data_IF_674812333735
#
_entry.id   IF_674812333735
#
_cell.length_a   1.000
_cell.length_b   1.000
_cell.length_c   1.000
_cell.angle_alpha   90.00
_cell.angle_beta   90.00
_cell.angle_gamma   90.00
#
_symmetry.space_group_name_H-M   'P 1'
#
loop_
_entity.id
_entity.type
_entity.pdbx_description
1 polymer ?
#
# COMPACT_ATOMS: atom_id res chain seq x y z
N UNK A 1 12.92 -58.75 -18.70
CA UNK A 1 13.53 -57.72 -17.93
C UNK A 1 13.61 -56.52 -18.71
N UNK A 2 12.29 -56.23 -19.32
CA UNK A 2 11.88 -54.92 -19.60
C UNK A 2 10.26 -54.33 -18.99
N UNK A 3 10.33 -53.04 -18.07
CA UNK A 3 9.22 -52.53 -18.00
C UNK A 3 9.38 -51.65 -16.94
N UNK A 4 10.82 -51.01 -16.12
CA UNK A 4 10.70 -50.56 -15.14
C UNK A 4 11.48 -49.19 -15.42
N UNK A 5 12.08 -48.64 -16.81
CA UNK A 5 12.72 -47.55 -17.46
C UNK A 5 11.97 -46.56 -18.25
N UNK A 6 10.96 -47.01 -18.28
CA UNK A 6 9.96 -46.20 -19.25
C UNK A 6 9.34 -44.55 -18.30
N UNK A 7 8.63 -45.28 -17.42
CA UNK A 7 7.87 -44.03 -16.44
C UNK A 7 8.82 -42.96 -16.19
N UNK A 8 10.25 -42.87 -15.82
CA UNK A 8 10.68 -41.72 -15.47
C UNK A 8 11.07 -40.65 -16.73
N UNK A 9 10.48 -40.87 -18.36
CA UNK A 9 11.01 -40.16 -18.80
C UNK A 9 9.55 -38.96 -19.29
N UNK A 10 8.72 -38.92 -18.76
CA UNK A 10 7.08 -38.59 -19.08
C UNK A 10 7.43 -36.94 -18.18
N UNK A 11 7.67 -37.64 -16.69
CA UNK A 11 7.52 -36.19 -15.86
C UNK A 11 8.52 -35.01 -16.25
N UNK A 12 9.50 -35.08 -16.98
CA UNK A 12 10.92 -34.34 -17.24
C UNK A 12 9.98 -33.35 -18.53
N UNK A 13 8.83 -33.65 -18.93
CA UNK A 13 8.51 -32.49 -19.90
C UNK A 13 6.78 -31.47 -19.58
N UNK A 14 7.10 -32.12 -18.46
CA UNK A 14 5.31 -31.35 -17.84
C UNK A 14 5.78 -29.41 -17.37
N UNK A 15 7.41 -29.79 -16.94
CA UNK A 15 7.69 -28.02 -16.10
C UNK A 15 8.45 -26.90 -17.45
N UNK A 16 7.82 -27.22 -18.58
CA UNK A 16 7.95 -26.27 -19.68
C UNK A 16 7.00 -25.42 -20.13
N UNK A 17 5.59 -25.82 -19.87
CA UNK A 17 5.02 -24.87 -20.94
C UNK A 17 4.51 -23.46 -20.30
N UNK A 18 4.62 -23.27 -19.21
CA UNK A 18 4.03 -22.07 -18.17
C UNK A 18 4.28 -20.65 -18.48
N UNK A 19 6.12 -20.65 -19.08
CA UNK A 19 6.62 -19.55 -19.56
C UNK A 19 6.14 -18.73 -20.69
N UNK A 20 5.91 -19.81 -21.84
CA UNK A 20 5.48 -18.93 -23.13
C UNK A 20 3.73 -18.63 -22.95
N UNK A 21 3.11 -19.43 -22.40
CA UNK A 21 1.63 -19.18 -22.50
C UNK A 21 1.71 -17.42 -21.47
N UNK A 22 2.40 -17.22 -20.44
CA UNK A 22 2.37 -16.28 -19.67
C UNK A 22 2.67 -14.68 -20.05
N UNK A 23 3.84 -14.88 -20.82
CA UNK A 23 4.53 -13.93 -21.81
C UNK A 23 3.34 -13.51 -23.31
N UNK A 24 2.87 -14.34 -24.02
CA UNK A 24 1.64 -13.71 -25.19
C UNK A 24 0.84 -12.92 -24.59
N UNK A 25 0.20 -13.57 -23.23
CA UNK A 25 -0.92 -13.16 -22.89
C UNK A 25 -0.58 -11.51 -22.49
N UNK A 26 0.24 -11.08 -21.97
CA UNK A 26 0.76 -9.80 -21.76
C UNK A 26 0.81 -9.03 -22.81
N UNK A 27 1.50 -9.53 -23.95
CA UNK A 27 1.81 -8.97 -25.15
C UNK A 27 0.53 -8.69 -26.06
N UNK A 28 -0.70 -9.43 -25.75
CA UNK A 28 -1.72 -8.83 -25.95
C UNK A 28 -2.32 -8.28 -25.50
N UNK A 29 -2.71 -8.17 -24.34
CA UNK A 29 -3.45 -6.55 -23.41
C UNK A 29 -2.62 -5.40 -23.59
N UNK A 30 -1.27 -5.22 -23.91
CA UNK A 30 -0.68 -4.00 -24.27
C UNK A 30 -1.24 -3.18 -25.86
N UNK A 31 -1.52 -4.49 -26.96
CA UNK A 31 -2.07 -3.74 -27.97
C UNK A 31 -3.22 -3.26 -27.80
N UNK A 32 -4.30 -3.47 -27.07
CA UNK A 32 -5.76 -3.11 -26.68
C UNK A 32 -5.80 -1.93 -26.30
N UNK A 33 -5.17 -1.61 -25.08
CA UNK A 33 -5.02 -0.21 -24.55
C UNK A 33 -4.47 0.73 -25.29
N UNK A 34 -3.63 0.42 -26.72
CA UNK A 34 -2.80 1.46 -27.73
C UNK A 34 -4.03 1.77 -28.45
N UNK A 35 -4.81 0.81 -28.78
CA UNK A 35 -6.13 1.18 -30.26
C UNK A 35 -7.33 2.29 -29.61
N UNK A 36 -7.39 2.54 -28.37
CA UNK A 36 -8.20 3.03 -27.70
C UNK A 36 -7.56 4.78 -27.10
N UNK A 37 -7.50 5.56 -27.99
CA UNK A 37 -7.50 7.07 -28.15
C UNK A 37 -6.50 7.63 -28.49
N UNK A 38 -6.53 7.27 -30.06
CA UNK A 38 -5.89 8.69 -31.10
C UNK A 38 -6.99 9.32 -31.43
N UNK A 39 -7.22 10.82 -31.64
CA UNK A 39 -8.36 11.56 -31.86
C UNK A 39 -7.55 12.80 -31.66
N UNK A 40 -6.51 13.85 -32.83
CA UNK A 40 -6.14 14.66 -32.82
C UNK A 40 -7.12 15.86 -33.70
N UNK A 41 -7.18 16.96 -33.00
CA UNK A 41 -8.07 17.98 -32.90
C UNK A 41 -7.33 19.05 -32.61
N UNK A 42 -6.76 20.04 -33.55
CA UNK A 42 -5.77 21.05 -33.31
C UNK A 42 -6.64 22.44 -33.15
N UNK A 43 -6.43 23.49 -33.24
CA UNK A 43 -6.57 25.07 -33.43
C UNK A 43 -8.02 25.72 -34.09
N UNK A 44 -8.51 26.69 -33.24
CA UNK A 44 -8.36 27.74 -33.61
C UNK A 44 -9.56 29.02 -33.11
N UNK A 45 -9.84 29.96 -32.58
CA UNK A 45 -9.64 31.32 -32.92
C UNK A 45 -10.79 32.27 -32.65
N UNK A 46 -10.54 33.40 -32.25
CA UNK A 46 -11.45 34.48 -32.11
C UNK A 46 -13.04 34.58 -31.42
N UNK A 47 -12.90 35.85 -30.19
CA UNK A 47 -13.23 36.63 -29.67
C UNK A 47 -14.64 37.34 -30.55
N UNK A 48 -15.25 38.59 -30.02
CA UNK A 48 -15.14 39.43 -28.64
C UNK A 48 -16.21 40.12 -27.48
N UNK A 49 -16.04 40.76 -26.56
CA UNK A 49 -17.47 41.42 -26.29
C UNK A 49 -17.02 42.47 -25.40
N UNK A 50 -16.94 43.17 -24.63
CA UNK A 50 -17.10 44.36 -24.07
C UNK A 50 -17.80 44.34 -22.72
N UNK A 51 -17.79 44.81 -21.39
CA UNK A 51 -18.35 46.21 -20.96
C UNK A 51 -17.31 46.32 -19.61
N UNK A 52 -17.23 47.22 -19.28
CA UNK A 52 -16.99 48.16 -18.15
C UNK A 52 -17.57 49.07 -17.31
N UNK A 53 -17.60 48.63 -15.80
CA UNK A 53 -17.78 50.14 -14.70
C UNK A 53 -19.55 50.50 -14.34
N UNK A 54 -19.33 50.59 -13.06
CA UNK A 54 -19.95 51.94 -12.02
C UNK A 54 -21.41 51.59 -11.79
N UNK A 55 -22.11 51.92 -10.50
CA UNK A 55 -23.37 52.31 -10.04
C UNK A 55 -23.47 51.62 -8.97
N UNK A 56 -23.46 52.39 -7.65
CA UNK A 56 -23.40 52.96 -6.43
C UNK A 56 -25.04 51.66 -5.38
N UNK A 57 -24.82 51.67 -4.43
CA UNK A 57 -25.61 51.89 -3.06
C UNK A 57 -25.17 51.93 -1.69
N UNK A 58 -25.28 52.99 -1.10
CA UNK A 58 -24.68 53.45 0.40
C UNK A 58 -25.50 53.09 1.57
N UNK A 59 -24.74 52.74 2.75
CA UNK A 59 -25.58 52.98 4.08
C UNK A 59 -24.54 52.12 5.09
N UNK A 60 -23.91 53.13 5.72
CA UNK A 60 -23.82 53.69 7.12
C UNK A 60 -24.74 53.01 8.11
N UNK A 61 -24.31 52.62 9.30
CA UNK A 61 -23.21 53.65 10.20
C UNK A 61 -23.17 52.13 11.41
N UNK A 62 -22.27 52.26 12.65
CA UNK A 62 -20.80 52.63 12.95
C UNK A 62 -19.96 52.02 13.31
N UNK A 63 -19.05 51.71 13.36
CA UNK A 63 -17.94 51.76 14.12
C UNK A 63 -17.13 51.40 15.77
N UNK A 64 -16.31 50.94 15.70
CA UNK A 64 -14.68 50.35 16.92
C UNK A 64 -15.25 49.39 17.63
N UNK A 65 -14.02 48.62 17.80
CA UNK A 65 -14.13 47.34 18.24
C UNK A 65 -12.96 46.53 18.00
N UNK A 66 -11.41 46.63 18.30
CA UNK A 66 -10.77 45.69 18.01
C UNK A 66 -10.80 44.54 17.03
N UNK A 67 -9.00 43.98 16.58
CA UNK A 67 -8.69 42.96 15.77
C UNK A 67 -8.47 41.73 16.94
N UNK A 68 -9.28 40.75 16.79
CA UNK A 68 -9.12 39.65 17.89
C UNK A 68 -8.22 38.42 16.71
N UNK A 69 -7.26 37.96 17.00
CA UNK A 69 -6.24 36.99 16.31
C UNK A 69 -7.05 35.50 16.86
N UNK A 70 -8.12 35.16 16.00
CA UNK A 70 -8.75 34.04 16.36
C UNK A 70 -8.23 33.29 14.99
N UNK A 71 -6.92 32.14 15.14
CA UNK A 71 -6.42 31.50 14.26
C UNK A 71 -7.33 30.46 13.83
N UNK A 72 -7.55 30.63 12.42
CA UNK A 72 -7.87 29.46 11.14
C UNK A 72 -6.47 29.11 11.53
N UNK A 73 -6.19 27.85 12.55
CA UNK A 73 -5.86 26.98 12.06
C UNK A 73 -6.33 26.00 11.38
N UNK A 74 -6.60 26.08 10.35
CA UNK A 74 -6.40 25.08 9.06
C UNK A 74 -5.45 24.85 9.43
N UNK A 75 -4.76 23.95 10.24
CA UNK A 75 -3.87 22.77 10.29
C UNK A 75 -4.42 22.15 8.72
N UNK A 76 -3.80 22.54 7.85
CA UNK A 76 -3.65 21.46 6.81
C UNK A 76 -2.57 20.44 7.12
N UNK A 77 -3.21 19.18 7.02
CA UNK A 77 -1.96 18.25 7.89
C UNK A 77 -1.34 17.99 6.87
N UNK A 78 -0.22 18.70 6.69
CA UNK A 78 1.15 18.41 6.56
C UNK A 78 1.63 17.03 7.35
N UNK A 79 1.38 15.73 6.54
CA UNK A 79 1.02 14.67 7.34
C UNK A 79 2.58 14.78 7.11
N UNK A 80 3.02 14.66 8.72
CA UNK A 80 4.32 14.07 9.12
C UNK A 80 4.70 12.88 9.05
N UNK A 81 4.89 12.58 7.74
CA UNK A 81 5.71 11.38 7.47
C UNK A 81 7.16 11.66 8.03
N UNK A 82 7.01 11.88 9.59
CA UNK A 82 8.02 11.66 10.56
C UNK A 82 9.26 10.82 10.45
N UNK A 83 10.03 10.51 9.83
CA UNK A 83 11.20 9.82 10.03
C UNK A 83 11.46 8.86 10.09
N UNK A 84 10.14 8.02 10.31
CA UNK A 84 10.11 6.59 10.50
C UNK A 84 10.21 5.61 9.27
N UNK A 85 11.60 5.17 9.24
CA UNK A 85 12.24 4.16 8.19
C UNK A 85 11.89 3.19 8.58
N UNK A 86 10.75 2.62 7.33
CA UNK A 86 10.18 0.96 7.25
C UNK A 86 11.45 -0.02 7.04
N UNK A 87 11.34 -0.99 7.91
CA UNK A 87 12.54 -1.78 7.81
C UNK A 87 12.11 -3.41 7.59
N UNK A 88 10.62 -3.29 7.00
CA UNK A 88 10.62 -4.84 6.45
C UNK A 88 9.26 -4.14 5.64
N UNK A 89 8.72 -4.96 4.55
CA UNK A 89 7.56 -4.86 3.91
C UNK A 89 6.34 -6.39 4.15
N UNK A 90 5.53 -5.85 3.76
CA UNK A 90 4.74 -7.39 3.89
C UNK A 90 4.09 -7.40 2.29
N UNK A 91 4.64 -8.94 1.91
CA UNK A 91 4.55 -9.16 0.25
C UNK A 91 3.60 -10.10 -0.08
N UNK A 92 3.47 -11.04 1.23
CA UNK A 92 2.13 -12.51 1.48
C UNK A 92 1.67 -12.05 2.40
N UNK A 93 0.21 -12.89 2.63
CA UNK A 93 -1.00 -12.58 3.31
C UNK A 93 -1.37 -13.65 3.20
N UNK A 94 -1.57 -14.98 3.85
CA UNK A 94 -2.50 -16.03 3.64
C UNK A 94 -3.99 -15.78 3.89
N UNK A 95 -5.00 -16.27 3.14
CA UNK A 95 -6.50 -15.78 3.65
C UNK A 95 -6.55 -16.90 5.25
N UNK A 96 -7.70 -16.42 5.80
CA UNK A 96 -7.97 -17.22 7.69
C UNK A 96 -6.74 -17.01 8.26
N UNK A 97 -5.95 -16.04 7.74
CA UNK A 97 -4.70 -16.38 8.72
C UNK A 97 -4.54 -15.38 10.01
N UNK A 98 -4.02 -15.87 11.05
CA UNK A 98 -4.10 -14.27 11.84
C UNK A 98 -3.79 -12.99 11.56
N UNK A 99 -2.52 -12.79 10.37
CA UNK A 99 -2.16 -11.38 9.87
C UNK A 99 -3.35 -10.76 9.19
N UNK A 100 -3.91 -11.74 8.23
CA UNK A 100 -4.69 -10.83 7.85
C UNK A 100 -6.15 -10.87 8.57
N UNK A 101 -6.56 -11.48 9.75
CA UNK A 101 -7.81 -11.19 10.75
C UNK A 101 -7.41 -10.25 11.07
N UNK A 102 -6.03 -10.16 11.69
CA UNK A 102 -5.82 -8.56 12.78
C UNK A 102 -5.41 -7.39 12.20
N UNK A 103 -6.09 -7.22 10.45
CA UNK A 103 -5.74 -6.54 9.81
C UNK A 103 -4.52 -5.96 8.99
N UNK A 104 -3.62 -6.78 9.39
CA UNK A 104 -2.41 -6.83 7.94
C UNK A 104 -2.70 -6.78 6.87
N UNK A 105 -2.42 -5.77 5.52
CA UNK A 105 -2.75 -5.58 4.26
C UNK A 105 -0.99 -5.80 3.53
N UNK A 106 -1.43 -6.49 2.16
CA UNK A 106 0.03 -6.75 1.54
C UNK A 106 0.18 -5.23 1.03
N UNK A 107 1.15 -5.31 1.16
CA UNK A 107 2.47 -3.59 0.75
C UNK A 107 2.60 -2.74 1.79
N UNK A 108 1.58 -2.84 3.39
CA UNK A 108 2.01 -2.92 4.50
C UNK A 108 3.79 -2.34 4.64
N UNK A 109 4.02 -1.19 4.87
CA UNK A 109 5.50 -1.36 5.06
C UNK A 109 5.72 -0.95 6.80
N UNK A 110 6.65 -2.18 7.13
CA UNK A 110 6.54 -2.43 8.86
C UNK A 110 7.33 -1.27 9.31
N UNK A 111 7.24 -0.60 10.03
CA UNK A 111 7.85 0.57 11.01
C UNK A 111 8.42 -0.19 12.53
N UNK A 112 7.43 -0.71 13.32
CA UNK A 112 7.30 -1.41 14.43
C UNK A 112 6.94 -2.71 14.46
N UNK A 113 7.56 -3.75 15.32
CA UNK A 113 6.76 -5.01 15.47
C UNK A 113 7.02 -5.55 16.93
N UNK A 114 5.92 -5.17 18.13
CA UNK A 114 6.20 -5.50 18.92
C UNK A 114 7.25 -4.80 20.14
N UNK A 115 8.27 -5.11 20.50
CA UNK A 115 9.62 -4.48 20.69
C UNK A 115 10.59 -4.90 19.72
N UNK A 116 10.55 -4.91 18.25
CA UNK A 116 11.37 -5.02 17.48
C UNK A 116 11.57 -3.85 16.49
N UNK A 117 12.42 -3.25 16.34
CA UNK A 117 12.62 -1.71 15.37
C UNK A 117 14.04 -2.40 14.95
N UNK A 118 14.52 -1.67 13.73
CA UNK A 118 15.12 -1.44 12.95
C UNK A 118 16.45 -1.66 13.31
N UNK A 119 17.53 -2.27 12.57
CA UNK A 119 18.80 -2.95 13.25
C UNK A 119 19.08 -4.74 12.75
N UNK A 120 20.02 -5.18 12.67
CA UNK A 120 20.67 -6.33 12.64
C UNK A 120 19.77 -7.72 12.80
N UNK A 121 19.52 -8.66 12.22
CA UNK A 121 18.66 -9.73 12.28
C UNK A 121 17.47 -9.81 12.23
N UNK A 122 17.06 -8.88 11.79
CA UNK A 122 15.65 -8.39 11.63
C UNK A 122 14.37 -9.82 11.94
N UNK A 123 14.72 -10.29 10.32
CA UNK A 123 14.06 -11.68 10.30
C UNK A 123 13.50 -12.75 12.00
N UNK A 124 15.21 -13.02 12.76
CA UNK A 124 15.36 -13.96 13.95
C UNK A 124 14.54 -12.66 14.46
N UNK A 125 14.49 -11.44 15.26
CA UNK A 125 13.94 -10.76 15.73
C UNK A 125 12.50 -10.66 15.69
N UNK A 126 12.10 -10.66 14.63
CA UNK A 126 10.36 -10.52 14.61
C UNK A 126 9.55 -11.90 14.67
N UNK A 127 10.29 -13.09 14.45
CA UNK A 127 10.52 -14.61 14.84
C UNK A 127 10.08 -14.59 16.14
N UNK A 128 11.19 -14.24 17.10
CA UNK A 128 11.19 -14.51 17.94
C UNK A 128 10.47 -13.62 19.00
N UNK A 129 10.05 -12.55 18.70
CA UNK A 129 9.09 -11.79 19.48
C UNK A 129 7.28 -12.07 18.94
N UNK A 130 7.40 -12.56 17.93
CA UNK A 130 6.16 -13.45 17.69
C UNK A 130 6.31 -14.24 18.65
N UNK A 131 6.95 -15.07 18.72
CA UNK A 131 7.09 -16.66 19.44
C UNK A 131 7.01 -16.28 21.12
N UNK A 132 7.80 -15.26 21.54
CA UNK A 132 7.34 -14.47 22.83
C UNK A 132 5.78 -14.59 23.15
N UNK A 133 5.56 -13.22 22.01
CA UNK A 133 4.24 -13.11 22.29
C UNK A 133 3.08 -14.02 21.98
N UNK A 134 3.25 -15.29 21.60
CA UNK A 134 2.32 -16.49 21.01
C UNK A 134 1.23 -16.15 22.07
N UNK A 135 -0.13 -16.48 21.56
CA UNK A 135 -1.31 -16.02 22.45
C UNK A 135 -1.66 -14.81 23.37
N UNK A 136 -0.88 -14.08 22.21
CA UNK A 136 -1.10 -12.30 23.43
C UNK A 136 -0.43 -11.13 22.03
N UNK A 137 -1.62 -10.19 22.47
CA UNK A 137 -1.65 -9.46 21.68
C UNK A 137 -0.82 -8.14 21.68
N UNK A 138 -0.07 -8.11 20.58
CA UNK A 138 1.22 -7.13 20.15
C UNK A 138 1.02 -5.79 18.93
N UNK A 139 1.47 -4.68 19.83
CA UNK A 139 0.97 -3.34 18.93
C UNK A 139 2.24 -3.79 17.48
N UNK A 140 1.87 -3.48 16.18
CA UNK A 140 2.67 -3.44 15.34
C UNK A 140 2.08 -1.83 14.54
N UNK A 141 3.09 -1.16 14.20
CA UNK A 141 3.40 0.29 13.35
C UNK A 141 3.58 0.17 11.91
N UNK A 142 3.13 0.54 11.03
CA UNK A 142 2.81 0.61 9.71
C UNK A 142 3.01 1.09 9.10
N UNK A 143 3.59 1.60 7.85
CA UNK A 143 2.87 2.58 6.87
C UNK A 143 1.88 2.16 5.98
N UNK A 144 0.94 2.52 5.31
CA UNK A 144 -0.38 2.15 4.52
C UNK A 144 -0.58 3.30 3.35
N UNK A 145 -0.01 3.57 2.10
CA UNK A 145 -0.64 4.69 1.12
C UNK A 145 0.05 6.29 2.10
N UNK A 146 1.60 5.80 2.48
CA UNK A 146 1.81 7.09 2.78
C UNK A 146 1.50 7.63 4.63
N UNK A 147 0.56 6.81 5.10
CA UNK A 147 -0.25 7.47 6.27
C UNK A 147 0.16 6.04 7.38
N UNK A 148 0.62 6.57 8.71
CA UNK A 148 1.39 5.24 9.55
C UNK A 148 0.09 5.28 10.17
N UNK A 149 -0.38 3.75 10.31
CA UNK A 149 -1.32 2.87 11.08
C UNK A 149 -0.31 2.16 12.39
N UNK A 150 -1.29 2.41 13.23
CA UNK A 150 -1.32 1.52 14.33
C UNK A 150 -2.30 0.44 14.40
N UNK A 151 -1.54 -1.37 14.54
CA UNK A 151 -2.57 -2.20 14.79
C UNK A 151 -2.21 -3.23 15.72
N UNK A 152 -3.15 -4.27 15.77
CA UNK A 152 -2.64 -4.88 16.82
C UNK A 152 -2.56 -6.46 16.65
N UNK A 153 -1.38 -6.77 16.15
CA UNK A 153 -1.57 -8.42 16.04
C UNK A 153 -1.29 -9.57 17.29
N UNK A 154 -1.94 -10.20 16.71
CA UNK A 154 -1.58 -11.64 17.85
C UNK A 154 -1.11 -12.93 17.28
N UNK A 155 -0.04 -13.26 17.35
CA UNK A 155 0.48 -13.97 17.08
C UNK A 155 0.14 -15.76 17.43
N UNK A 156 -0.57 -16.73 16.34
CA UNK A 156 -0.99 -17.91 17.25
C UNK A 156 -1.43 -18.84 16.23
N UNK A 157 -1.21 -19.75 16.67
CA UNK A 157 -1.34 -21.33 16.09
C UNK A 157 -2.78 -21.19 15.32
N UNK A 158 -2.42 -21.62 13.93
CA UNK A 158 -3.68 -21.62 13.00
C UNK A 158 -3.65 -22.95 12.01
N UNK A 159 -4.28 -22.60 10.82
CA UNK A 159 -4.41 -23.96 10.25
C UNK A 159 -2.73 -24.01 8.66
N UNK A 160 -2.53 -22.80 8.87
CA UNK A 160 -1.14 -22.60 8.13
C UNK A 160 0.39 -22.56 8.59
N UNK A 161 1.20 -22.27 8.30
CA UNK A 161 2.39 -22.54 8.37
C UNK A 161 2.48 -20.88 9.47
N UNK A 162 3.31 -21.35 11.16
CA UNK A 162 4.22 -20.04 11.13
C UNK A 162 2.89 -19.68 12.55
N UNK A 163 2.97 -18.44 12.73
CA UNK A 163 2.00 -17.99 14.00
C UNK A 163 1.13 -17.22 13.19
N UNK A 164 1.72 -16.43 12.27
CA UNK A 164 0.83 -15.33 11.42
C UNK A 164 0.34 -15.53 9.68
N UNK A 165 0.66 -16.70 9.19
CA UNK A 165 1.01 -16.11 7.94
C UNK A 165 0.89 -15.84 7.06
N UNK A 166 1.79 -14.52 7.25
CA UNK A 166 2.11 -13.74 6.72
C UNK A 166 3.43 -13.91 5.86
N UNK A 167 4.72 -13.24 4.99
CA UNK A 167 5.74 -13.21 4.78
C UNK A 167 6.18 -11.59 4.94
N UNK A 168 7.52 -11.78 5.08
CA UNK A 168 7.99 -10.22 5.56
C UNK A 168 9.69 -9.62 4.84
N UNK A 169 9.19 -9.62 4.17
CA UNK A 169 10.43 -8.99 2.83
C UNK A 169 11.33 -7.46 3.92
N UNK A 170 12.63 -7.87 3.58
CA UNK A 170 13.40 -6.61 4.55
C UNK A 170 14.07 -5.92 3.45
N UNK A 171 13.75 -3.93 3.92
CA UNK A 171 14.12 -3.22 3.38
C UNK A 171 15.73 -1.76 3.29
#
# INVERSE_FOLDING_TARGET
>A
MQAHVFTHFIIASELRNDYEDTTEKINQKIQVLHSAKLAPISDSIKDPGLNTQEGDNLGTSSSFGNPIAGGSNSMDMEVVVGSSRPFAMVDEITEGSPAATDGLQLGDQIVKFGNVEIGENLLQRLAAEAQINQGHAMPVVVIRQGALINLTVKPRSWSGHGLLGSHFRIL
#
